data_IF_932791910428
#
_entry.id   IF_932791910428
#
_cell.length_a   1.000
_cell.length_b   1.000
_cell.length_c   1.000
_cell.angle_alpha   90.00
_cell.angle_beta   90.00
_cell.angle_gamma   90.00
#
_symmetry.space_group_name_H-M   'P 1'
#
loop_
_entity.id
_entity.type
_entity.pdbx_description
1 polymer ?
#
# COMPACT_ATOMS: atom_id res chain seq x y z
N UNK A 1 10.57 12.54 -34.70
CA UNK A 1 11.90 13.27 -35.28
C UNK A 1 12.30 13.96 -33.57
N UNK A 2 13.50 13.39 -33.66
CA UNK A 2 14.78 13.72 -32.59
C UNK A 2 14.21 12.96 -31.44
N UNK A 3 15.21 12.07 -31.54
CA UNK A 3 16.67 11.35 -30.51
C UNK A 3 16.11 11.25 -28.79
N UNK A 4 15.48 10.16 -28.83
CA UNK A 4 15.86 8.78 -28.27
C UNK A 4 17.97 8.66 -28.63
N UNK A 5 18.40 7.63 -27.77
CA UNK A 5 19.92 7.34 -28.02
C UNK A 5 20.70 8.48 -27.15
N UNK A 6 20.94 8.74 -25.41
CA UNK A 6 22.06 8.69 -24.75
C UNK A 6 22.41 7.96 -23.99
N UNK A 7 22.20 6.14 -24.30
CA UNK A 7 23.08 5.16 -23.22
C UNK A 7 24.32 5.31 -24.52
N UNK A 8 25.22 6.54 -24.22
CA UNK A 8 26.54 6.15 -24.07
C UNK A 8 27.51 7.13 -23.10
N UNK A 9 28.29 6.73 -22.11
CA UNK A 9 29.13 7.17 -21.85
C UNK A 9 29.49 8.56 -21.59
N UNK A 10 28.76 8.97 -19.72
CA UNK A 10 30.19 9.79 -19.44
C UNK A 10 30.49 9.18 -18.17
N UNK A 11 31.98 9.65 -18.08
CA UNK A 11 32.93 9.08 -16.85
C UNK A 11 32.43 9.78 -15.97
N UNK A 12 32.13 8.91 -14.27
CA UNK A 12 32.75 8.89 -12.98
C UNK A 12 31.36 8.41 -12.63
N UNK A 13 31.87 7.35 -11.94
CA UNK A 13 30.88 6.41 -11.01
C UNK A 13 30.46 7.03 -9.61
N UNK A 14 28.91 7.28 -9.57
CA UNK A 14 28.51 7.02 -8.11
C UNK A 14 27.26 6.38 -9.20
N UNK A 15 26.88 4.71 -8.46
CA UNK A 15 25.96 3.86 -9.00
C UNK A 15 24.94 4.64 -9.30
N UNK A 16 23.75 4.75 -10.31
CA UNK A 16 22.64 4.63 -11.00
C UNK A 16 22.12 3.32 -10.29
N UNK A 17 22.13 3.54 -8.82
CA UNK A 17 20.71 2.25 -7.90
C UNK A 17 19.64 2.98 -8.98
N UNK A 18 19.44 1.79 -9.43
CA UNK A 18 17.74 1.58 -9.79
C UNK A 18 17.20 1.14 -8.06
N UNK A 19 16.96 1.72 -7.83
CA UNK A 19 16.57 1.91 -6.30
C UNK A 19 15.06 1.68 -6.99
N UNK A 20 14.62 0.26 -6.79
CA UNK A 20 13.26 0.18 -6.85
C UNK A 20 12.49 1.06 -5.84
N UNK A 21 11.78 2.21 -5.86
CA UNK A 21 11.43 2.75 -5.00
C UNK A 21 10.44 1.82 -4.82
N UNK A 22 10.45 0.47 -3.90
CA UNK A 22 9.51 0.14 -2.95
C UNK A 22 9.07 1.27 -1.93
N UNK A 23 8.32 2.26 -2.79
CA UNK A 23 7.60 2.70 -1.97
C UNK A 23 6.02 1.89 -1.35
N UNK A 24 6.42 1.56 0.04
CA UNK A 24 5.46 0.67 0.23
C UNK A 24 3.79 1.11 0.03
N UNK A 25 3.46 -0.17 -0.43
CA UNK A 25 1.69 0.30 -0.93
C UNK A 25 1.15 0.91 0.17
N UNK A 26 1.33 1.19 1.49
CA UNK A 26 0.70 1.75 2.82
C UNK A 26 1.50 2.28 3.53
N UNK A 27 1.29 3.18 4.34
CA UNK A 27 2.10 3.79 5.35
C UNK A 27 1.59 2.99 6.96
N UNK A 28 3.06 2.63 7.48
CA UNK A 28 3.05 1.53 8.01
C UNK A 28 2.06 1.91 9.66
N UNK A 29 1.28 1.17 10.24
CA UNK A 29 0.10 1.00 10.91
C UNK A 29 -1.17 1.56 10.12
N UNK A 30 -1.14 1.81 8.80
CA UNK A 30 -2.27 2.09 7.97
C UNK A 30 -3.31 1.19 8.07
N UNK A 31 -4.40 1.51 8.63
CA UNK A 31 -5.67 0.46 8.42
C UNK A 31 -6.73 0.94 7.34
N UNK A 32 -7.09 -0.33 6.46
CA UNK A 32 -8.26 0.03 5.88
C UNK A 32 -8.90 -1.65 5.82
N UNK A 33 -10.30 -1.15 5.16
CA UNK A 33 -11.08 -2.46 4.95
C UNK A 33 -10.88 -2.83 3.22
N UNK A 34 -10.12 -3.92 3.26
CA UNK A 34 -10.22 -5.05 2.52
C UNK A 34 -11.64 -5.86 1.80
N UNK A 35 -12.69 -4.96 1.53
CA UNK A 35 -13.96 -5.38 1.79
C UNK A 35 -14.78 -5.43 2.87
N UNK A 36 -14.75 -7.05 3.32
CA UNK A 36 -15.27 -7.10 4.44
C UNK A 36 -14.25 -7.40 5.95
N UNK A 37 -12.89 -7.44 5.70
CA UNK A 37 -11.84 -7.82 6.24
C UNK A 37 -10.86 -6.38 6.42
N UNK A 38 -10.78 -6.11 7.72
CA UNK A 38 -9.92 -4.74 8.26
C UNK A 38 -8.42 -5.73 8.11
N UNK A 39 -7.33 -4.73 7.02
CA UNK A 39 -5.98 -5.05 6.78
C UNK A 39 -5.54 -3.54 7.44
N UNK A 40 -4.25 -4.55 8.24
CA UNK A 40 -3.32 -2.96 8.60
C UNK A 40 -2.18 -3.38 7.88
N UNK A 41 -1.21 -2.11 7.81
CA UNK A 41 0.15 -2.40 6.95
C UNK A 41 1.01 -2.49 7.97
N UNK A 42 1.62 -3.55 7.98
CA UNK A 42 2.84 -4.12 8.27
C UNK A 42 4.14 -4.41 7.47
N UNK A 43 5.15 -3.58 7.16
CA UNK A 43 6.43 -3.98 6.52
C UNK A 43 6.02 -3.38 5.23
N UNK A 44 5.43 -2.47 4.92
CA UNK A 44 5.03 -1.85 3.47
C UNK A 44 3.84 -3.13 2.34
N UNK A 45 3.55 -4.12 3.54
CA UNK A 45 2.26 -4.62 2.73
C UNK A 45 1.21 -4.89 3.70
N UNK A 46 0.04 -4.82 3.25
CA UNK A 46 -1.18 -4.86 3.84
C UNK A 46 -1.66 -6.73 4.20
N UNK A 47 -1.55 -6.86 6.01
CA UNK A 47 -1.56 -7.61 6.31
C UNK A 47 -3.06 -7.99 6.74
N UNK A 48 -4.03 -8.72 6.86
CA UNK A 48 -5.11 -9.29 7.75
C UNK A 48 -5.25 -9.20 9.25
N UNK A 49 -5.75 -7.76 9.73
CA UNK A 49 -6.13 -7.60 10.96
C UNK A 49 -6.66 -8.54 11.93
N UNK A 50 -8.56 -7.80 10.96
CA UNK A 50 -9.48 -8.79 11.24
C UNK A 50 -10.74 -8.86 10.12
N UNK A 51 -11.18 -10.47 10.62
CA UNK A 51 -12.13 -10.62 9.19
C UNK A 51 -13.38 -10.16 10.15
N UNK A 52 -14.21 -9.07 9.63
CA UNK A 52 -15.17 -8.57 10.10
C UNK A 52 -16.80 -9.90 9.31
N UNK A 53 -16.12 -10.14 8.25
CA UNK A 53 -17.10 -10.83 7.76
C UNK A 53 -17.28 -12.20 8.40
N UNK A 54 -16.18 -12.57 9.49
CA UNK A 54 -16.61 -13.91 9.88
C UNK A 54 -17.35 -13.88 11.53
N UNK A 55 -17.82 -12.76 11.66
CA UNK A 55 -18.46 -12.35 12.59
C UNK A 55 -20.16 -11.57 11.83
N UNK A 56 -20.38 -11.96 11.10
CA UNK A 56 -21.39 -11.25 9.64
C UNK A 56 -21.48 -9.71 10.18
N UNK A 57 -20.65 -9.13 9.70
CA UNK A 57 -20.03 -7.40 10.17
C UNK A 57 -19.65 -6.90 8.48
N UNK A 58 -19.88 -5.80 8.20
CA UNK A 58 -19.23 -4.99 7.35
C UNK A 58 -17.69 -4.47 8.18
N UNK A 59 -17.05 -4.39 6.66
CA UNK A 59 -15.86 -3.12 7.54
C UNK A 59 -16.12 -1.66 6.77
N UNK A 60 -16.40 -0.95 7.85
CA UNK A 60 -16.67 0.47 6.90
C UNK A 60 -15.36 1.22 7.41
N UNK A 61 -14.90 2.26 6.14
CA UNK A 61 -13.63 2.93 6.21
C UNK A 61 -14.65 4.65 5.86
N UNK A 62 -15.07 5.27 7.25
CA UNK A 62 -15.15 6.76 6.94
C UNK A 62 -14.35 7.56 6.92
N UNK A 63 -14.43 8.46 6.04
CA UNK A 63 -13.71 9.75 5.28
C UNK A 63 -13.17 10.22 6.76
N UNK A 64 -11.93 10.23 7.24
CA UNK A 64 -11.49 10.97 8.54
C UNK A 64 -11.49 10.19 9.68
N UNK A 65 -12.17 8.88 9.72
CA UNK A 65 -12.12 7.82 11.02
C UNK A 65 -11.44 6.93 10.82
N UNK A 66 -10.81 5.92 11.84
CA UNK A 66 -10.53 4.89 11.97
C UNK A 66 -11.21 3.62 11.20
N UNK A 67 -10.76 2.63 10.23
CA UNK A 67 -12.07 1.46 9.62
C UNK A 67 -12.56 0.73 10.52
N UNK A 68 -13.73 0.29 11.26
CA UNK A 68 -14.09 -0.88 12.02
C UNK A 68 -15.05 -1.56 11.17
N UNK A 69 -15.35 -2.47 12.03
CA UNK A 69 -15.87 -3.73 11.62
C UNK A 69 -17.27 -3.48 12.52
N UNK A 70 -18.65 -2.83 11.64
CA UNK A 70 -19.87 -2.56 11.99
C UNK A 70 -20.82 -3.55 11.78
N UNK A 71 -21.69 -3.63 12.49
CA UNK A 71 -23.09 -5.23 12.03
C UNK A 71 -23.76 -4.41 10.80
N UNK A 72 -23.38 -5.53 9.55
CA UNK A 72 -24.66 -5.27 8.44
C UNK A 72 -25.98 -4.78 9.09
N UNK A 73 -26.69 -3.76 9.80
CA UNK A 73 -27.75 -3.33 9.90
C UNK A 73 -29.09 -3.42 8.58
#
# INVERSE_FOLDING_TARGET
>A
MKKSLFCAWILSGVMAACGGDTQPDCEEGERRCSGNVMVVCSGGAYVVQEDCAASGKTCEEPVGAEPLCVGAG
#
